data_IF_135924895736
#
_entry.id   IF_135924895736
#
_cell.length_a   1.000
_cell.length_b   1.000
_cell.length_c   1.000
_cell.angle_alpha   90.00
_cell.angle_beta   90.00
_cell.angle_gamma   90.00
#
_symmetry.space_group_name_H-M   'P 1'
#
loop_
_entity.id
_entity.type
_entity.pdbx_description
1 polymer ?
#
# COMPACT_ATOMS: atom_id res chain seq x y z
N UNK A 1 -5.86 -9.21 9.17
CA UNK A 1 -5.37 -8.35 7.69
C UNK A 1 -6.09 -7.21 7.18
N UNK A 2 -5.25 -6.38 6.80
CA UNK A 2 -5.68 -5.15 6.00
C UNK A 2 -5.98 -5.61 4.44
N UNK A 3 -7.42 -5.22 3.65
CA UNK A 3 -7.63 -5.44 2.67
C UNK A 3 -6.81 -4.73 1.86
N UNK A 4 -6.99 -4.65 0.42
CA UNK A 4 -6.31 -3.96 -0.69
C UNK A 4 -6.62 -2.47 -0.36
N UNK A 5 -8.19 -2.15 -0.47
CA UNK A 5 -8.42 -1.03 -0.18
C UNK A 5 -8.28 -0.50 0.97
N UNK A 6 -8.19 -0.99 2.25
CA UNK A 6 -7.49 -0.62 3.67
C UNK A 6 -5.96 0.08 3.05
N UNK A 7 -4.99 -0.78 2.52
CA UNK A 7 -3.91 -0.22 2.13
C UNK A 7 -4.06 1.10 1.32
N UNK A 8 -4.59 0.55 -0.22
CA UNK A 8 -4.81 2.16 -0.67
C UNK A 8 -5.19 3.17 0.19
N UNK A 9 -6.02 3.15 1.35
CA UNK A 9 -6.69 4.12 1.97
C UNK A 9 -5.05 4.92 2.86
N UNK A 10 -4.45 3.85 3.45
CA UNK A 10 -3.15 4.41 4.12
C UNK A 10 -2.17 4.91 2.64
N UNK A 11 -2.23 4.72 1.71
CA UNK A 11 -0.71 5.25 0.94
C UNK A 11 -1.74 6.29 0.33
N UNK A 12 -3.32 6.65 0.49
CA UNK A 12 -3.66 7.89 0.35
C UNK A 12 -2.92 8.92 1.52
N UNK A 13 -3.73 8.08 2.71
CA UNK A 13 -3.05 9.28 3.99
C UNK A 13 -2.10 9.71 4.45
N UNK A 14 -0.96 8.60 3.70
CA UNK A 14 0.95 9.54 3.70
C UNK A 14 0.80 9.76 2.99
N UNK A 15 0.24 9.93 1.56
CA UNK A 15 0.37 11.20 0.42
C UNK A 15 -0.07 12.44 0.59
N UNK A 16 -1.53 12.24 1.36
CA UNK A 16 -1.13 13.73 1.90
C UNK A 16 -0.32 14.13 3.42
N UNK A 17 0.32 13.22 4.01
CA UNK A 17 1.02 13.83 4.72
C UNK A 17 2.66 14.53 4.53
N UNK A 18 2.95 13.38 3.45
CA UNK A 18 3.83 14.03 2.44
C UNK A 18 3.96 15.35 2.33
N UNK A 19 2.73 16.00 1.67
CA UNK A 19 2.55 17.20 0.77
C UNK A 19 2.65 18.32 2.12
N UNK A 20 2.23 18.15 3.54
CA UNK A 20 2.39 18.73 4.56
C UNK A 20 3.51 18.42 5.19
N UNK A 21 4.86 18.13 4.61
CA UNK A 21 6.26 17.20 5.45
C UNK A 21 6.80 18.86 5.89
N UNK A 22 7.27 18.91 6.48
CA UNK A 22 8.28 20.22 7.11
C UNK A 22 9.59 19.94 7.09
N UNK A 23 10.11 18.71 6.35
CA UNK A 23 11.61 18.71 6.55
C UNK A 23 11.65 17.90 5.17
N UNK A 24 12.92 17.45 4.81
CA UNK A 24 13.32 16.67 3.98
C UNK A 24 13.29 14.83 4.84
N UNK A 25 13.83 14.98 5.70
CA UNK A 25 13.76 13.68 6.32
C UNK A 25 12.03 13.06 6.50
N UNK A 26 11.33 14.41 7.27
CA UNK A 26 9.70 13.60 7.37
C UNK A 26 9.25 13.31 5.61
N UNK A 27 9.79 14.10 5.23
CA UNK A 27 9.06 13.88 3.56
C UNK A 27 9.74 12.56 2.90
N UNK A 28 10.92 12.24 3.56
CA UNK A 28 11.51 10.66 2.94
C UNK A 28 11.09 9.77 3.75
N UNK A 29 9.98 10.19 5.04
CA UNK A 29 10.06 8.63 6.27
C UNK A 29 8.35 8.66 5.14
N UNK A 30 7.77 9.64 4.92
CA UNK A 30 6.08 9.81 4.55
C UNK A 30 5.94 9.19 3.10
N UNK A 31 7.16 9.39 2.06
CA UNK A 31 7.37 8.37 0.80
C UNK A 31 7.78 7.23 0.86
N UNK A 32 8.31 6.99 1.29
CA UNK A 32 8.63 5.16 2.07
C UNK A 32 7.45 5.07 2.53
N UNK A 33 6.47 5.58 3.30
CA UNK A 33 5.48 4.90 3.75
C UNK A 33 4.36 4.41 2.71
N UNK A 34 4.03 6.16 2.30
CA UNK A 34 2.93 5.84 0.50
C UNK A 34 3.45 4.74 0.03
N UNK A 35 4.69 4.69 -0.73
CA UNK A 35 5.29 3.49 -1.42
C UNK A 35 5.35 2.45 -0.82
N UNK A 36 5.33 1.86 0.35
CA UNK A 36 5.11 0.45 0.96
C UNK A 36 3.71 0.00 1.07
N UNK A 37 2.96 0.75 1.20
CA UNK A 37 1.49 0.47 1.50
C UNK A 37 0.83 0.46 0.12
N UNK A 38 0.93 1.36 -0.72
CA UNK A 38 0.91 1.14 -2.17
C UNK A 38 1.46 -0.02 -2.41
N UNK A 39 2.22 -0.59 -2.90
CA UNK A 39 2.66 -2.09 -3.25
C UNK A 39 2.23 -2.85 -2.20
N UNK A 40 1.55 -2.65 -0.83
CA UNK A 40 0.75 -3.96 -0.14
C UNK A 40 -0.41 -3.94 -0.70
N UNK A 41 -0.95 -2.81 -1.21
CA UNK A 41 -2.23 -2.76 -1.96
C UNK A 41 -1.97 -3.68 -3.21
N UNK A 42 -1.33 -3.31 -3.96
CA UNK A 42 -1.51 -3.83 -5.29
C UNK A 42 -1.00 -5.30 -5.29
N UNK A 43 -0.38 -5.79 -4.09
CA UNK A 43 -0.09 -7.16 -3.95
C UNK A 43 -1.58 -7.84 -3.48
N UNK A 44 -1.96 -7.35 -2.73
CA UNK A 44 -3.07 -7.64 -1.56
C UNK A 44 -4.10 -7.72 -2.77
N UNK A 45 -4.43 -6.68 -3.62
CA UNK A 45 -5.47 -6.59 -4.97
C UNK A 45 -4.86 -8.27 -6.18
N UNK A 46 -3.73 -8.27 -6.44
CA UNK A 46 -3.64 -9.15 -6.89
C UNK A 46 -3.48 -10.81 -6.78
N UNK A 47 -3.58 -10.62 -5.45
CA UNK A 47 -4.02 -12.38 -4.71
C UNK A 47 -4.96 -12.21 -4.76
N UNK A 48 -6.08 -11.38 -4.45
CA UNK A 48 -7.62 -11.58 -4.73
C UNK A 48 -8.17 -11.74 -5.42
N UNK A 49 -7.73 -11.28 -7.14
CA UNK A 49 -7.70 -11.51 -7.94
C UNK A 49 -6.94 -13.06 -8.73
N UNK A 50 -6.26 -13.67 -8.40
CA UNK A 50 -5.54 -14.88 -8.59
C UNK A 50 -5.92 -15.91 -7.67
N UNK A 51 -6.54 -15.66 -6.89
CA UNK A 51 -7.18 -16.45 -5.57
C UNK A 51 -7.10 -18.05 -6.21
N UNK A 52 -8.17 -18.28 -7.27
CA UNK A 52 -8.24 -19.43 -7.98
C UNK A 52 -7.16 -20.17 -8.32
N UNK A 53 -5.79 -19.32 -9.13
CA UNK A 53 -5.07 -20.01 -9.72
C UNK A 53 -4.12 -19.85 -8.45
N UNK A 54 -3.89 -19.87 -7.67
CA UNK A 54 -2.77 -20.10 -6.49
C UNK A 54 -3.41 -21.38 -5.72
N UNK A 55 -4.15 -21.72 -5.95
CA UNK A 55 -4.82 -23.00 -5.24
C UNK A 55 -3.96 -24.21 -5.81
N UNK A 56 -3.86 -24.69 -5.22
CA UNK A 56 -3.17 -26.30 -6.54
C UNK A 56 -4.21 -27.16 -6.58
N UNK A 57 -4.44 -27.85 -7.44
CA UNK A 57 -5.32 -28.74 -8.19
C UNK A 57 -4.90 -30.20 -7.71
N UNK A 58 -5.62 -30.52 -6.97
CA UNK A 58 -5.43 -32.19 -6.77
C UNK A 58 -5.21 -32.87 -8.06
#
# INVERSE_FOLDING_TARGET
MLTAAQYRAKAVEYAHLLKKAKSGDEARDYRGLERSFRLLADNAQWLNDHQGSLIPRA
#
